data_IF_951262156794
#
_entry.id   IF_951262156794
#
_cell.length_a   1.000
_cell.length_b   1.000
_cell.length_c   1.000
_cell.angle_alpha   90.00
_cell.angle_beta   90.00
_cell.angle_gamma   90.00
#
_symmetry.space_group_name_H-M   'P 1'
#
loop_
_entity.id
_entity.type
_entity.pdbx_description
1 polymer ?
#
# COMPACT_ATOMS: atom_id res chain seq x y z
N UNK A 1 -8.83 3.42 -3.34
CA UNK A 1 -7.94 2.86 -2.40
C UNK A 1 -6.91 2.41 -2.64
N UNK A 2 -6.14 2.87 -3.45
CA UNK A 2 -4.51 2.10 -3.45
C UNK A 2 -3.33 2.37 -2.86
N UNK A 3 -3.26 1.41 -1.30
CA UNK A 3 -2.42 1.64 -0.55
C UNK A 3 -1.05 0.73 -1.44
N UNK A 4 0.31 1.44 -1.96
CA UNK A 4 1.35 0.45 -2.23
C UNK A 4 1.63 0.41 -0.68
N UNK A 5 2.23 -1.10 -0.32
CA UNK A 5 3.02 -1.71 0.30
C UNK A 5 4.74 -0.69 -0.19
N UNK A 6 5.29 0.25 0.05
CA UNK A 6 6.09 1.42 -0.44
C UNK A 6 7.02 0.29 -0.30
N UNK A 7 7.72 -0.98 -1.38
CA UNK A 7 8.88 -1.38 -1.06
C UNK A 7 9.88 -0.44 -0.50
N UNK A 8 10.02 0.91 0.01
CA UNK A 8 11.10 1.56 1.04
C UNK A 8 10.95 1.59 2.24
N UNK A 9 10.13 0.29 3.16
CA UNK A 9 10.68 0.03 4.40
C UNK A 9 12.06 -0.31 4.14
N UNK A 10 12.89 0.68 4.92
CA UNK A 10 13.98 -0.05 5.24
C UNK A 10 14.01 -1.15 5.96
N UNK A 11 14.78 -2.06 5.07
CA UNK A 11 15.16 -3.36 5.38
C UNK A 11 15.90 -3.39 7.24
N UNK A 12 16.20 -2.53 7.76
CA UNK A 12 16.95 -2.19 8.65
C UNK A 12 15.78 -2.12 9.79
N UNK A 13 14.77 -2.20 9.79
CA UNK A 13 13.72 -2.39 11.09
C UNK A 13 12.98 -3.51 11.13
N UNK A 14 13.34 -4.23 10.20
CA UNK A 14 11.84 -5.77 10.14
C UNK A 14 12.82 -6.07 11.05
N UNK A 15 12.18 -7.43 11.99
CA UNK A 15 12.98 -7.83 12.63
C UNK A 15 12.81 -9.69 11.50
N UNK A 16 13.65 -9.81 11.72
CA UNK A 16 14.05 -11.19 10.94
C UNK A 16 13.81 -12.40 12.32
N UNK A 17 12.93 -12.99 12.11
CA UNK A 17 12.49 -14.27 12.66
C UNK A 17 13.32 -15.29 12.40
N UNK A 18 14.26 -16.02 12.75
CA UNK A 18 14.85 -16.98 12.44
C UNK A 18 14.93 -18.37 13.77
N UNK A 19 14.73 -19.69 12.47
CA UNK A 19 14.57 -20.98 13.15
C UNK A 19 15.10 -22.04 12.59
N UNK A 20 15.43 -23.50 13.03
CA UNK A 20 15.52 -24.28 12.30
C UNK A 20 15.19 -24.76 10.81
N UNK A 21 14.19 -23.96 10.78
CA UNK A 21 13.43 -24.13 9.44
C UNK A 21 14.02 -23.00 8.21
N UNK A 22 14.28 -22.09 8.74
CA UNK A 22 14.65 -20.76 8.61
C UNK A 22 14.33 -19.39 8.88
N UNK A 23 14.35 -19.04 7.49
CA UNK A 23 14.16 -17.02 7.79
C UNK A 23 12.95 -16.67 7.22
N UNK A 24 12.13 -15.82 8.36
CA UNK A 24 11.23 -14.63 7.91
C UNK A 24 11.51 -13.33 8.27
N UNK A 25 10.90 -12.61 7.54
CA UNK A 25 10.57 -11.28 7.73
C UNK A 25 9.19 -10.93 8.63
N UNK A 26 9.07 -10.28 9.57
CA UNK A 26 7.61 -10.58 10.16
C UNK A 26 7.43 -8.75 10.52
N UNK A 27 6.51 -8.37 10.25
CA UNK A 27 5.66 -7.43 10.12
C UNK A 27 4.63 -6.92 11.16
N UNK A 28 5.68 -6.61 12.16
CA UNK A 28 4.49 -6.70 13.64
C UNK A 28 3.58 -5.58 13.99
N UNK A 29 4.45 -4.36 13.54
CA UNK A 29 3.54 -2.86 13.88
C UNK A 29 2.27 -2.52 13.24
N UNK A 30 1.63 -3.48 12.35
CA UNK A 30 0.60 -3.36 12.33
C UNK A 30 -1.04 -4.32 13.31
N UNK A 31 0.00 -5.10 14.24
CA UNK A 31 -0.97 -5.52 15.44
C UNK A 31 -1.60 -4.56 16.16
N UNK A 32 -0.73 -3.31 16.25
CA UNK A 32 -1.73 -2.58 17.13
C UNK A 32 -2.77 -1.72 16.53
N UNK A 33 -2.19 -0.88 16.09
CA UNK A 33 -3.29 -0.56 15.02
C UNK A 33 -4.51 -1.52 14.23
N UNK A 34 -4.47 -2.30 13.67
CA UNK A 34 -5.24 -3.58 12.93
C UNK A 34 -5.27 -4.40 13.31
N UNK A 35 -5.09 -5.03 14.22
CA UNK A 35 -5.20 -6.54 14.22
C UNK A 35 -4.29 -7.55 13.94
N UNK A 36 -3.24 -7.25 12.66
CA UNK A 36 -2.93 -7.90 11.58
C UNK A 36 -1.10 -7.76 11.98
N UNK A 37 -0.85 -9.01 11.53
CA UNK A 37 0.85 -9.37 11.07
C UNK A 37 0.69 -9.71 9.80
N UNK A 38 2.41 -9.49 9.41
CA UNK A 38 2.83 -10.36 7.92
C UNK A 38 3.83 -10.85 8.02
N UNK A 39 4.09 -11.90 7.70
CA UNK A 39 5.12 -12.59 7.07
C UNK A 39 5.54 -13.26 6.21
N UNK A 40 6.98 -12.39 6.05
CA UNK A 40 7.36 -12.70 4.31
C UNK A 40 8.73 -13.85 4.91
N UNK A 41 8.27 -15.03 4.26
CA UNK A 41 9.31 -15.95 4.21
C UNK A 41 10.98 -15.96 3.35
N UNK A 42 11.69 -15.46 3.54
CA UNK A 42 12.80 -15.15 2.80
C UNK A 42 13.55 -16.80 2.35
N UNK A 43 14.29 -17.67 3.66
CA UNK A 43 14.87 -18.93 2.93
C UNK A 43 14.29 -19.41 4.11
N UNK A 44 14.09 -21.00 3.45
CA UNK A 44 13.69 -22.09 4.18
C UNK A 44 13.93 -23.08 3.35
N UNK A 45 14.29 -24.51 4.58
CA UNK A 45 14.04 -25.34 3.82
C UNK A 45 12.74 -26.43 4.31
N UNK A 46 11.57 -26.04 5.20
CA UNK A 46 10.74 -26.09 5.45
C UNK A 46 9.48 -25.61 5.82
N UNK A 47 9.15 -24.71 4.16
CA UNK A 47 8.30 -23.37 4.41
C UNK A 47 7.02 -23.80 5.34
N UNK A 48 6.57 -24.25 5.46
CA UNK A 48 5.07 -25.01 6.22
C UNK A 48 5.14 -25.34 7.92
N UNK A 49 6.40 -25.05 8.40
CA UNK A 49 6.86 -25.11 9.64
C UNK A 49 7.44 -24.06 9.89
N UNK A 50 8.04 -23.27 9.16
CA UNK A 50 8.36 -21.78 9.48
C UNK A 50 6.62 -20.96 9.57
N UNK A 51 6.62 -21.10 8.37
CA UNK A 51 4.91 -20.41 8.41
C UNK A 51 4.22 -20.97 10.02
N UNK A 52 4.07 -21.66 10.46
CA UNK A 52 3.31 -22.49 11.40
C UNK A 52 3.87 -21.45 12.46
N UNK A 53 4.94 -21.56 12.74
CA UNK A 53 6.13 -21.08 13.88
C UNK A 53 5.99 -19.65 14.09
N UNK A 54 6.13 -18.80 12.91
CA UNK A 54 6.04 -17.68 12.42
C UNK A 54 4.55 -17.12 12.88
N UNK A 55 3.47 -17.98 12.85
CA UNK A 55 2.04 -17.77 12.91
C UNK A 55 2.28 -17.34 14.47
N UNK A 56 2.32 -18.68 14.93
CA UNK A 56 2.28 -18.72 16.06
C UNK A 56 2.72 -17.57 17.48
N UNK A 57 4.00 -17.41 16.86
CA UNK A 57 4.90 -16.15 17.34
C UNK A 57 3.80 -14.72 17.23
N UNK A 58 3.31 -14.75 16.24
CA UNK A 58 2.38 -13.30 16.00
C UNK A 58 1.10 -13.24 16.44
N UNK A 59 0.75 -14.92 17.17
CA UNK A 59 -0.21 -14.99 17.77
C UNK A 59 0.02 -14.17 19.28
N UNK A 60 0.90 -14.83 19.73
CA UNK A 60 1.74 -14.38 21.08
C UNK A 60 1.41 -12.98 20.99
N UNK A 61 2.23 -12.14 20.03
CA UNK A 61 2.00 -10.79 20.04
C UNK A 61 0.78 -10.35 19.46
N UNK A 62 -0.45 -10.66 19.97
CA UNK A 62 -1.65 -10.34 19.49
C UNK A 62 -2.56 -9.99 18.47
N UNK A 63 -1.81 -10.78 17.39
CA UNK A 63 -2.22 -10.91 15.91
C UNK A 63 -3.47 -11.49 15.90
N UNK A 64 -5.24 -10.91 15.48
CA UNK A 64 -5.88 -11.49 15.30
C UNK A 64 -6.09 -12.32 14.22
N UNK A 65 -5.24 -11.42 12.84
CA UNK A 65 -5.48 -12.22 11.33
C UNK A 65 -4.18 -11.93 11.07
N UNK A 66 -3.20 -13.09 10.54
CA UNK A 66 -1.82 -13.44 10.11
C UNK A 66 -1.54 -13.87 8.33
N UNK A 67 -0.98 -12.70 7.59
CA UNK A 67 -1.25 -13.05 6.34
C UNK A 67 0.59 -13.44 6.34
N UNK A 68 1.04 -14.30 4.94
CA UNK A 68 2.60 -14.37 4.40
C UNK A 68 2.61 -14.31 3.24
N UNK A 69 3.86 -14.39 2.69
CA UNK A 69 3.96 -14.38 1.73
C UNK A 69 5.63 -14.77 1.26
N UNK A 70 5.83 -14.60 -0.07
CA UNK A 70 7.35 -15.02 -0.21
C UNK A 70 7.75 -16.68 -0.33
N UNK A 71 6.99 -17.50 -0.79
CA UNK A 71 7.12 -19.02 -1.02
C UNK A 71 6.25 -19.65 -1.70
N UNK A 72 6.42 -20.78 -2.63
CA UNK A 72 5.55 -21.31 -3.41
C UNK A 72 4.41 -22.21 -2.27
N UNK A 73 5.14 -23.14 -1.55
CA UNK A 73 4.22 -23.43 -0.62
C UNK A 73 3.03 -23.16 0.05
N UNK A 74 2.83 -21.79 0.29
CA UNK A 74 1.83 -21.12 0.69
C UNK A 74 0.26 -20.79 -0.03
N UNK A 75 0.55 -21.85 -1.27
CA UNK A 75 -0.55 -21.72 -2.19
C UNK A 75 -1.52 -22.86 -1.24
N UNK A 76 -1.41 -23.70 -0.49
CA UNK A 76 -2.41 -24.33 0.55
C UNK A 76 -3.16 -23.80 1.25
N UNK A 77 -2.54 -22.41 1.48
CA UNK A 77 -3.57 -21.70 1.98
C UNK A 77 -4.48 -20.59 1.03
N UNK A 78 -5.64 -20.22 1.69
CA UNK A 78 -5.98 -19.30 0.97
C UNK A 78 -5.74 -17.87 1.05
N UNK A 79 -6.18 -17.44 -0.48
CA UNK A 79 -5.49 -15.96 -1.31
C UNK A 79 -6.17 -15.08 -0.38
N UNK A 80 -5.77 -14.54 0.01
CA UNK A 80 -6.43 -13.12 0.74
C UNK A 80 -6.05 -11.91 -0.11
N UNK A 81 -5.15 -11.66 -1.24
CA UNK A 81 -4.63 -10.48 -1.94
C UNK A 81 -3.58 -10.91 -2.53
N UNK A 82 -3.72 -10.25 -3.96
CA UNK A 82 -2.82 -10.22 -4.81
C UNK A 82 -2.19 -8.54 -5.53
N UNK A 83 -1.14 -8.28 -5.16
CA UNK A 83 -0.63 -7.11 -5.14
C UNK A 83 -0.39 -6.96 -6.91
N UNK A 84 -0.44 -6.14 -7.35
CA UNK A 84 -1.00 -6.16 -8.91
C UNK A 84 -0.10 -4.61 -9.16
N UNK A 85 0.85 -4.68 -10.17
CA UNK A 85 1.36 -3.61 -10.57
C UNK A 85 0.94 -2.94 -12.28
N UNK A 86 0.03 -1.32 -12.15
CA UNK A 86 -0.74 -1.85 -13.14
C UNK A 86 0.17 0.21 -13.92
N UNK A 87 0.03 -0.26 -14.94
CA UNK A 87 0.23 0.89 -15.91
C UNK A 87 -0.49 1.44 -17.18
N UNK A 88 -0.20 2.81 -16.99
CA UNK A 88 -1.36 3.56 -18.67
C UNK A 88 0.10 4.50 -18.90
N UNK A 89 -0.51 4.98 -20.63
CA UNK A 89 0.30 6.07 -20.82
C UNK A 89 -0.68 7.36 -20.38
N UNK A 90 0.41 7.93 -19.68
CA UNK A 90 0.14 9.59 -19.22
C UNK A 90 -0.87 10.30 -20.06
N UNK A 91 -0.17 10.30 -21.44
CA UNK A 91 -1.22 11.37 -22.23
C UNK A 91 -2.47 10.39 -22.94
N UNK A 92 -2.87 9.30 -22.74
CA UNK A 92 -4.25 8.83 -22.16
C UNK A 92 -5.19 9.40 -21.06
N UNK A 93 -4.63 9.54 -20.36
CA UNK A 93 -5.76 10.25 -18.94
C UNK A 93 -6.31 11.54 -19.47
N UNK A 94 -7.51 11.99 -19.10
CA UNK A 94 -7.88 12.77 -19.38
C UNK A 94 -7.46 14.29 -18.35
N UNK A 95 -7.57 15.27 -19.00
CA UNK A 95 -7.16 16.60 -17.84
C UNK A 95 -8.47 16.79 -16.58
N UNK A 96 -7.53 17.39 -15.49
CA UNK A 96 -9.03 17.87 -14.29
C UNK A 96 -8.43 18.91 -13.91
N UNK A 97 -9.52 19.60 -13.39
CA UNK A 97 -9.44 20.85 -12.57
C UNK A 97 -9.03 20.95 -11.38
N UNK A 98 -8.88 19.96 -10.96
CA UNK A 98 -8.53 19.42 -9.62
C UNK A 98 -6.95 19.93 -9.21
N UNK A 99 -7.03 20.91 -7.81
CA UNK A 99 -5.84 21.38 -7.91
C UNK A 99 -5.05 21.15 -6.85
N UNK A 100 -3.58 20.58 -6.67
CA UNK A 100 -3.10 19.71 -5.83
C UNK A 100 -2.53 20.71 -4.86
N UNK A 101 -2.28 20.44 -3.36
CA UNK A 101 -1.80 21.11 -2.38
C UNK A 101 -0.62 20.87 -1.62
N UNK A 102 0.57 21.06 -1.97
CA UNK A 102 2.01 19.88 -1.22
C UNK A 102 1.10 20.51 0.94
N UNK A 103 1.58 18.98 1.22
CA UNK A 103 1.59 18.81 2.52
C UNK A 103 2.51 19.56 3.48
N UNK A 104 2.21 19.97 4.40
CA UNK A 104 3.12 21.42 4.95
C UNK A 104 3.29 20.81 6.23
N UNK A 105 4.21 21.21 6.89
CA UNK A 105 4.39 20.74 8.74
C UNK A 105 3.29 20.85 9.52
N UNK A 106 2.31 21.96 9.27
CA UNK A 106 0.91 22.69 9.99
C UNK A 106 0.17 21.47 9.66
N UNK A 107 0.40 21.09 8.31
CA UNK A 107 -1.22 20.34 7.64
C UNK A 107 -0.57 18.30 7.81
N UNK A 108 0.33 18.28 7.76
CA UNK A 108 0.95 16.19 7.70
C UNK A 108 0.21 15.74 8.69
N UNK A 109 -0.14 16.19 10.12
CA UNK A 109 -0.91 15.51 10.72
C UNK A 109 -2.62 15.36 10.57
N UNK A 110 -3.16 16.10 9.57
CA UNK A 110 -4.05 15.77 8.99
C UNK A 110 -3.76 15.19 7.75
N UNK A 111 -3.40 15.16 6.92
CA UNK A 111 -2.91 14.13 6.15
C UNK A 111 -2.92 12.70 6.57
N UNK A 112 -1.79 12.69 7.60
CA UNK A 112 -1.88 11.43 8.14
C UNK A 112 -2.40 10.47 8.79
N UNK A 113 -3.80 11.65 9.00
CA UNK A 113 -5.27 11.13 9.73
C UNK A 113 -6.15 10.48 8.65
N UNK A 114 -6.23 11.12 7.56
CA UNK A 114 -6.84 10.83 6.80
C UNK A 114 -6.28 9.68 6.26
N UNK A 115 -4.97 9.55 5.76
CA UNK A 115 -4.25 8.21 5.21
C UNK A 115 -4.46 7.00 6.31
N UNK A 116 -4.88 6.90 7.45
CA UNK A 116 -4.32 6.20 8.22
C UNK A 116 -5.85 5.68 8.68
N UNK A 117 -7.05 6.28 8.77
CA UNK A 117 -8.09 6.41 8.64
C UNK A 117 -8.53 5.48 7.50
N UNK A 118 -7.84 5.47 6.01
CA UNK A 118 -8.22 4.99 4.77
C UNK A 118 -7.92 3.61 4.32
N UNK A 119 -6.40 3.52 5.12
CA UNK A 119 -5.63 2.46 4.74
C UNK A 119 -6.14 1.23 5.81
N UNK A 120 -6.94 1.19 6.69
CA UNK A 120 -7.49 0.00 7.48
C UNK A 120 -8.30 -0.42 6.61
N UNK A 121 -9.04 -0.16 5.03
CA UNK A 121 -9.83 -0.67 4.61
C UNK A 121 -9.53 -1.05 3.29
N UNK A 122 -7.57 -1.14 3.10
CA UNK A 122 -6.81 -1.85 1.88
C UNK A 122 -6.48 -2.98 2.36
N UNK A 123 -6.55 -4.04 1.64
CA UNK A 123 -5.53 -5.30 1.96
C UNK A 123 -4.24 -4.97 1.63
N UNK A 124 -3.20 -5.46 2.93
CA UNK A 124 -2.39 -5.20 2.87
C UNK A 124 -1.61 -4.18 3.05
N UNK A 125 -2.48 -3.25 4.14
CA UNK A 125 -2.42 -1.72 3.84
C UNK A 125 -1.53 -1.49 4.83
N UNK A 126 -0.49 -0.82 4.93
CA UNK A 126 0.43 -0.02 5.79
C UNK A 126 0.05 1.15 6.66
N UNK A 127 -0.08 0.79 7.71
CA UNK A 127 -0.49 2.33 9.16
C UNK A 127 1.23 3.00 8.93
N UNK A 128 0.69 4.29 8.11
CA UNK A 128 1.97 5.25 8.39
C UNK A 128 1.97 6.08 10.08
N UNK A 129 3.52 5.66 10.30
CA UNK A 129 4.01 5.99 11.74
C UNK A 129 4.48 7.94 11.23
N UNK A 130 4.74 8.53 12.39
CA UNK A 130 4.71 9.83 12.02
C UNK A 130 6.31 10.36 11.38
N UNK A 131 7.55 8.98 11.83
CA UNK A 131 8.48 9.19 11.28
C UNK A 131 8.38 8.98 9.88
N UNK A 132 7.48 8.15 9.23
CA UNK A 132 7.08 7.90 7.81
C UNK A 132 6.57 9.32 7.25
N UNK A 133 5.48 9.65 7.77
CA UNK A 133 5.25 11.19 7.49
C UNK A 133 6.05 12.30 7.48
N UNK A 134 7.26 12.03 8.23
CA UNK A 134 7.80 13.50 8.38
C UNK A 134 8.56 13.33 7.14
N UNK A 135 9.46 12.13 7.10
CA UNK A 135 9.81 11.40 6.15
C UNK A 135 9.23 11.38 4.09
N UNK A 136 7.82 11.49 4.09
CA UNK A 136 7.42 12.23 2.78
C UNK A 136 7.02 13.59 3.11
N UNK A 137 6.67 14.32 4.20
CA UNK A 137 7.06 15.89 4.06
C UNK A 137 8.41 16.23 3.59
N UNK A 138 9.29 15.65 3.95
CA UNK A 138 10.97 16.17 3.29
C UNK A 138 10.72 15.61 1.91
N UNK A 139 10.29 14.73 1.44
CA UNK A 139 10.62 14.23 0.20
C UNK A 139 9.43 15.42 -0.63
N UNK A 140 8.39 15.87 0.15
CA UNK A 140 7.76 16.37 -0.89
C UNK A 140 6.87 16.15 -1.91
N UNK A 141 6.21 14.75 -1.54
CA UNK A 141 5.56 13.61 -2.17
C UNK A 141 4.29 13.49 -1.78
N UNK A 142 3.70 13.97 -0.86
CA UNK A 142 2.65 13.86 -0.37
C UNK A 142 1.86 15.63 -0.84
N UNK A 143 0.53 15.36 -0.96
CA UNK A 143 -0.52 16.50 -1.89
C UNK A 143 -2.15 16.40 -0.86
N UNK A 144 -2.67 17.58 -0.65
CA UNK A 144 -4.15 17.03 -0.60
C UNK A 144 -4.78 17.54 -2.07
N UNK A 145 -5.67 17.52 -2.50
CA UNK A 145 -6.16 17.80 -3.49
C UNK A 145 -7.60 18.01 -3.74
N UNK A 146 -7.83 19.42 -4.18
CA UNK A 146 -8.91 20.12 -4.07
C UNK A 146 -9.61 20.32 -5.16
N UNK A 147 -10.64 20.59 -5.16
CA UNK A 147 -11.49 21.19 -6.38
C UNK A 147 -12.09 22.86 -5.55
N UNK A 148 -12.05 23.53 -6.85
CA UNK A 148 -12.01 25.02 -5.53
C UNK A 148 -11.96 24.99 -4.05
N UNK A 149 -13.32 24.97 -3.07
CA UNK A 149 -13.36 24.72 -1.65
C UNK A 149 -13.19 23.13 -1.09
N UNK A 150 -13.38 22.11 -1.83
CA UNK A 150 -13.55 21.13 -1.75
C UNK A 150 -12.75 20.03 -1.45
N UNK A 151 -12.44 19.80 -0.05
CA UNK A 151 -11.03 18.41 -0.48
C UNK A 151 -11.73 16.77 -0.64
N UNK A 152 -11.04 16.87 -2.29
CA UNK A 152 -11.61 15.60 -3.32
C UNK A 152 -11.07 14.24 -2.42
N UNK A 153 -9.76 14.71 -1.76
CA UNK A 153 -9.11 13.35 -1.53
C UNK A 153 -7.20 13.85 -1.15
N UNK A 154 -6.26 12.78 -0.99
CA UNK A 154 -5.47 12.85 -0.70
C UNK A 154 -4.50 11.78 -1.32
N UNK A 155 -3.01 12.04 -1.78
CA UNK A 155 -2.33 11.16 -2.96
C UNK A 155 -1.40 11.69 -2.35
N UNK A 156 0.13 10.62 -3.00
CA UNK A 156 1.15 10.56 -3.22
C UNK A 156 1.42 10.14 -4.52
N UNK A 157 2.65 11.12 -5.18
CA UNK A 157 3.13 10.93 -6.32
C UNK A 157 4.96 11.00 -6.26
N UNK A 158 5.47 10.42 -7.15
CA UNK A 158 6.96 10.16 -7.58
C UNK A 158 7.15 10.17 -9.12
N UNK A 159 8.08 10.61 -9.52
CA UNK A 159 8.54 10.63 -10.84
C UNK A 159 7.82 10.19 -11.88
N UNK A 160 7.52 8.91 -12.08
CA UNK A 160 6.44 8.28 -12.45
C UNK A 160 5.09 7.34 -12.24
N UNK A 161 5.41 7.43 -10.71
CA UNK A 161 4.57 6.56 -9.56
C UNK A 161 3.35 7.28 -8.75
N UNK A 162 2.19 6.85 -9.24
CA UNK A 162 1.45 7.19 -8.10
C UNK A 162 1.24 6.24 -6.77
N UNK A 163 2.12 6.51 -5.77
CA UNK A 163 2.32 5.66 -4.57
C UNK A 163 0.80 5.54 -4.20
N UNK A 164 0.33 6.41 -3.77
CA UNK A 164 -1.11 6.39 -3.07
C UNK A 164 -2.33 7.15 -3.12
N UNK A 165 -3.30 6.77 -3.11
CA UNK A 165 -4.65 7.83 -3.64
C UNK A 165 -6.03 7.61 -2.78
N UNK A 166 -6.31 8.09 -2.43
CA UNK A 166 -7.40 8.16 -0.98
C UNK A 166 -8.31 9.74 -1.53
N UNK A 167 -10.36 9.25 -1.92
CA UNK A 167 -10.88 9.77 -2.02
C UNK A 167 -11.14 10.15 -0.59
N UNK A 168 -11.59 11.34 -0.16
CA UNK A 168 -12.52 12.05 1.05
C UNK A 168 -13.82 12.24 0.51
N UNK A 169 -14.16 12.86 -0.53
CA UNK A 169 -15.46 13.19 -1.09
C UNK A 169 -15.12 11.60 -2.03
N UNK A 170 -17.11 10.97 -2.27
CA UNK A 170 -17.61 10.25 -3.00
C UNK A 170 -17.28 10.80 -3.98
N UNK A 171 -16.73 9.70 -4.78
CA UNK A 171 -16.18 9.98 -6.11
C UNK A 171 -15.03 10.66 -6.68
N UNK A 172 -14.68 11.41 -5.62
CA UNK A 172 -13.26 12.25 -5.94
C UNK A 172 -11.98 11.30 -6.21
N UNK A 173 -12.00 10.10 -5.82
CA UNK A 173 -10.86 9.72 -6.77
C UNK A 173 -10.12 9.09 -7.38
N UNK A 174 -11.28 9.65 -8.82
CA UNK A 174 -10.65 9.92 -9.94
C UNK A 174 -10.29 10.65 -10.31
N UNK A 175 -10.68 12.32 -9.50
CA UNK A 175 -9.84 13.76 -9.67
C UNK A 175 -8.29 13.32 -9.42
N UNK A 176 -8.04 12.44 -7.78
CA UNK A 176 -7.19 12.54 -7.14
C UNK A 176 -6.30 11.98 -8.15
N UNK A 177 -6.70 10.91 -8.91
CA UNK A 177 -5.67 10.39 -9.64
C UNK A 177 -4.74 11.03 -10.88
N UNK A 178 -6.36 11.80 -11.46
CA UNK A 178 -5.94 12.87 -12.48
C UNK A 178 -4.89 13.81 -12.40
N UNK A 179 -5.54 14.50 -11.07
CA UNK A 179 -4.64 15.59 -10.62
C UNK A 179 -3.08 15.58 -10.25
N UNK A 180 -2.95 13.93 -9.58
CA UNK A 180 -1.40 13.43 -8.98
C UNK A 180 -1.10 13.10 -10.71
N UNK A 181 -1.58 12.76 -11.60
CA UNK A 181 -0.65 12.33 -13.24
C UNK A 181 -0.03 13.69 -13.78
N UNK A 182 -0.22 15.13 -12.95
CA UNK A 182 0.40 16.22 -13.70
C UNK A 182 1.73 16.25 -12.85
N UNK A 183 1.48 15.77 -12.02
CA UNK A 183 2.82 16.12 -11.12
C UNK A 183 4.30 14.60 -11.85
N UNK A 184 3.54 13.08 -12.92
CA UNK A 184 4.62 13.02 -13.33
C UNK A 184 5.38 13.41 -14.59
N UNK A 185 7.05 12.66 -14.73
CA UNK A 185 7.67 13.68 -16.05
C UNK A 185 7.91 12.08 -16.66
N UNK A 186 7.14 10.91 -16.49
CA UNK A 186 7.67 9.98 -17.46
C UNK A 186 6.41 9.29 -18.23
N UNK A 187 6.84 8.99 -19.36
CA UNK A 187 5.16 8.58 -20.35
C UNK A 187 4.79 7.84 -19.92
N UNK A 188 4.96 6.98 -19.00
CA UNK A 188 3.79 5.79 -18.26
C UNK A 188 3.98 6.04 -16.74
N UNK A 189 2.77 6.43 -16.54
CA UNK A 189 2.18 6.29 -15.45
C UNK A 189 1.87 5.03 -14.61
N UNK A 190 2.80 4.67 -13.46
CA UNK A 190 2.38 3.64 -12.51
C UNK A 190 1.93 3.30 -11.35
N UNK A 191 0.92 2.13 -10.92
CA UNK A 191 0.65 2.45 -9.74
C UNK A 191 0.82 1.19 -9.48
N UNK A 192 0.29 0.87 -8.06
CA UNK A 192 0.19 -0.88 -7.34
C UNK A 192 -1.48 -0.70 -6.78
N UNK A 193 -1.66 -1.85 -6.62
CA UNK A 193 -3.06 -1.90 -6.26
C UNK A 193 -3.31 -3.50 -5.88
N UNK A 194 -3.82 -3.70 -4.43
CA UNK A 194 -4.40 -5.08 -3.74
C UNK A 194 -5.93 -5.62 -4.95
N UNK A 195 -5.71 -6.77 -5.77
CA UNK A 195 -6.93 -7.05 -6.81
C UNK A 195 -8.32 -6.92 -5.75
N UNK A 196 -8.23 -7.61 -4.50
CA UNK A 196 -8.92 -7.47 -3.35
C UNK A 196 -9.79 -6.01 -3.07
N UNK A 197 -8.96 -4.64 -3.79
CA UNK A 197 -9.31 -3.19 -3.56
C UNK A 197 -10.51 -3.13 -4.80
N UNK A 198 -11.97 -3.85 -5.09
CA UNK A 198 -12.31 -3.91 -6.05
C UNK A 198 -12.72 -2.23 -6.78
N UNK A 199 -13.08 -1.71 -5.84
CA UNK A 199 -13.39 -0.24 -5.99
C UNK A 199 -12.27 0.80 -6.66
N UNK A 200 -10.66 0.33 -6.59
CA UNK A 200 -9.59 0.57 -6.84
C UNK A 200 -9.12 0.61 -8.29
N UNK A 201 -9.43 -0.96 -8.52
CA UNK A 201 -9.21 -1.76 -10.08
C UNK A 201 -10.00 -1.31 -10.65
N UNK A 202 -11.37 -1.41 -10.53
CA UNK A 202 -12.41 -0.49 -11.18
C UNK A 202 -12.28 1.27 -11.63
N UNK A 203 -11.76 1.83 -10.43
CA UNK A 203 -11.06 2.94 -10.59
C UNK A 203 -9.94 3.31 -11.78
N UNK A 204 -8.70 2.43 -11.62
CA UNK A 204 -7.92 2.69 -12.27
C UNK A 204 -8.07 1.98 -14.08
N UNK A 205 -9.06 0.61 -14.22
CA UNK A 205 -9.47 0.15 -15.07
C UNK A 205 -9.99 0.92 -16.25
N UNK A 206 -11.38 1.66 -15.57
CA UNK A 206 -12.19 3.06 -15.97
C UNK A 206 -10.98 4.16 -17.31
N UNK A 207 -9.56 4.45 -16.05
CA UNK A 207 -8.89 5.30 -16.56
C UNK A 207 -7.68 4.73 -17.58
N UNK A 208 -7.83 3.90 -18.19
CA UNK A 208 -7.00 2.44 -18.91
C UNK A 208 -5.80 2.17 -18.16
N UNK A 209 -5.70 1.73 -16.90
CA UNK A 209 -4.65 1.12 -16.29
C UNK A 209 -4.76 0.01 -16.42
N UNK A 210 -3.82 -1.19 -17.41
CA UNK A 210 -3.67 -2.42 -17.31
C UNK A 210 -2.88 -3.15 -16.38
N UNK A 211 -3.34 -3.87 -15.83
CA UNK A 211 -2.30 -4.97 -15.07
C UNK A 211 -0.94 -5.42 -15.90
N UNK A 212 -0.20 -5.10 -15.33
CA UNK A 212 1.44 -5.60 -16.00
C UNK A 212 2.53 -6.65 -15.68
N UNK A 213 2.13 -6.66 -13.81
CA UNK A 213 2.33 -7.57 -13.29
C UNK A 213 2.15 -7.95 -11.90
N UNK A 214 2.63 -9.32 -11.57
CA UNK A 214 1.76 -9.53 -9.62
C UNK A 214 3.62 -9.00 -9.16
N UNK A 215 3.12 -8.72 -8.25
CA UNK A 215 4.44 -8.04 -7.63
C UNK A 215 4.58 -9.19 -6.00
N UNK A 216 3.48 -9.49 -5.62
CA UNK A 216 3.53 -10.25 -4.59
C UNK A 216 2.07 -10.50 -4.27
N UNK A 217 1.99 -12.24 -3.40
CA UNK A 217 0.16 -12.69 -3.28
C UNK A 217 1.06 -12.84 -1.87
N UNK A 218 -0.25 -12.50 -1.10
CA UNK A 218 -0.51 -12.66 0.24
C UNK A 218 -1.67 -14.02 0.66
N UNK A 219 -1.24 -14.45 1.61
CA UNK A 219 -2.05 -15.90 1.92
C UNK A 219 -2.42 -15.57 3.52
N UNK A 220 -3.42 -15.79 3.91
CA UNK A 220 -4.25 -16.23 5.07
C UNK A 220 -3.69 -17.08 5.47
N UNK A 221 -3.50 -17.56 7.01
CA UNK A 221 -2.55 -18.40 7.63
C UNK A 221 -3.53 -18.30 8.65
N UNK A 222 -4.60 -19.75 8.75
CA UNK A 222 -5.20 -20.00 9.69
C UNK A 222 -4.46 -20.18 11.15
#
# INVERSE_FOLDING_TARGET
>A
MCGTLSPVMHMKDLPIFTTEYGAASLILREIVPQGKAYIRLQATSEPEKLAAECRDFCRVCGAEEIFAAGHSALAAYPVETVILELHCRRSALPDTDAALWPVQTSTLEDWRTIYNRKVRAVPAGAWMTLAEGQAMLQKGDGYFVHRGKTLLGIGRASVNRIDWVAAVTPGGGRDVVLALNHLLTEKTAVLTVADANRKAMALYESLGFLPTRELERWYRLR
#
